data_IF_706603821420
#
_entry.id   IF_706603821420
#
_cell.length_a   1.000
_cell.length_b   1.000
_cell.length_c   1.000
_cell.angle_alpha   90.00
_cell.angle_beta   90.00
_cell.angle_gamma   90.00
#
_symmetry.space_group_name_H-M   'P 1'
#
loop_
_entity.id
_entity.type
_entity.pdbx_description
1 polymer ?
#
# COMPACT_ATOMS: atom_id res chain seq x y z
N UNK A 1 -14.25 -11.71 -11.80
CA UNK A 1 -12.89 -11.53 -11.40
C UNK A 1 -12.02 -11.61 -12.82
N UNK A 2 -10.52 -10.39 -12.53
CA UNK A 2 -10.21 -10.24 -13.86
C UNK A 2 -9.15 -11.47 -14.00
N UNK A 3 -9.06 -12.33 -14.81
CA UNK A 3 -8.35 -13.30 -14.77
C UNK A 3 -6.57 -13.23 -14.70
N UNK A 4 -5.89 -13.89 -14.01
CA UNK A 4 -4.24 -13.82 -14.55
C UNK A 4 -3.70 -13.40 -16.12
N UNK A 5 -4.91 -14.37 -16.93
CA UNK A 5 -4.57 -14.10 -18.28
C UNK A 5 -4.79 -12.52 -18.50
N UNK A 6 -5.93 -11.58 -18.43
CA UNK A 6 -6.09 -10.54 -18.54
C UNK A 6 -4.76 -9.71 -17.66
N UNK A 7 -4.15 -9.57 -16.92
CA UNK A 7 -2.96 -9.17 -16.47
C UNK A 7 -2.13 -8.64 -16.98
N UNK A 8 -1.90 -10.63 -18.01
CA UNK A 8 -0.35 -10.00 -18.77
C UNK A 8 -0.27 -9.26 -19.58
N UNK A 9 -1.61 -8.70 -20.07
CA UNK A 9 -1.93 -7.87 -21.07
C UNK A 9 -1.60 -6.15 -20.82
N UNK A 10 -1.22 -6.42 -19.21
CA UNK A 10 -1.21 -4.93 -18.57
C UNK A 10 0.34 -4.66 -18.25
N UNK A 11 1.25 -6.13 -18.69
CA UNK A 11 2.82 -5.52 -19.26
C UNK A 11 3.51 -5.07 -18.05
N UNK A 12 2.78 -5.23 -16.83
CA UNK A 12 3.44 -4.91 -15.60
C UNK A 12 4.91 -5.59 -15.28
N UNK A 13 5.77 -4.91 -15.20
CA UNK A 13 7.46 -5.94 -15.50
C UNK A 13 7.88 -6.15 -13.92
N UNK A 14 8.04 -7.16 -13.33
CA UNK A 14 9.05 -7.46 -12.00
C UNK A 14 10.52 -7.50 -12.18
N UNK A 15 11.11 -6.72 -13.20
CA UNK A 15 12.64 -7.24 -13.56
C UNK A 15 13.71 -6.33 -12.34
N UNK A 16 12.84 -5.48 -11.52
CA UNK A 16 13.46 -4.52 -10.54
C UNK A 16 13.52 -5.50 -9.57
N UNK A 17 12.24 -6.24 -9.21
CA UNK A 17 12.27 -7.14 -7.91
C UNK A 17 13.16 -8.02 -7.59
N UNK A 18 14.35 -8.17 -6.75
CA UNK A 18 15.24 -9.12 -7.05
C UNK A 18 14.35 -10.23 -6.38
N UNK A 19 15.25 -11.80 -6.00
CA UNK A 19 14.85 -12.50 -5.76
C UNK A 19 14.30 -12.06 -4.53
N UNK A 20 15.09 -11.54 -3.07
CA UNK A 20 14.32 -10.58 -1.77
C UNK A 20 13.38 -9.90 -2.22
N UNK A 21 13.12 -9.35 -2.83
CA UNK A 21 12.14 -8.39 -2.86
C UNK A 21 10.70 -9.36 -3.54
N UNK A 22 10.61 -10.39 -4.10
CA UNK A 22 9.92 -11.38 -4.37
C UNK A 22 9.53 -12.05 -3.17
N UNK A 23 10.96 -12.85 -2.19
CA UNK A 23 10.42 -12.78 -1.04
C UNK A 23 9.54 -11.98 0.12
N UNK A 24 9.66 -10.63 0.03
CA UNK A 24 8.76 -10.02 0.41
C UNK A 24 7.08 -9.63 0.11
N UNK A 25 7.64 -9.82 -1.37
CA UNK A 25 5.91 -9.73 -1.82
C UNK A 25 5.15 -11.20 -1.21
N UNK A 26 6.01 -12.24 -1.64
CA UNK A 26 4.99 -13.44 -1.19
C UNK A 26 4.79 -13.44 0.63
N UNK A 27 5.58 -12.79 1.02
CA UNK A 27 5.23 -12.50 2.54
C UNK A 27 4.23 -11.74 3.25
N UNK A 28 4.16 -10.82 2.04
CA UNK A 28 3.26 -9.55 2.25
C UNK A 28 1.87 -10.51 1.84
N UNK A 29 1.98 -11.51 0.51
CA UNK A 29 0.49 -11.87 0.29
C UNK A 29 0.84 -13.56 0.13
N UNK A 30 0.47 -13.75 1.33
CA UNK A 30 1.02 -15.13 2.13
C UNK A 30 0.60 -16.37 1.11
N UNK A 31 -0.76 -15.89 0.84
CA UNK A 31 -1.45 -17.03 -0.44
C UNK A 31 -0.62 -17.31 -1.21
N UNK A 32 -0.04 -17.10 -2.03
CA UNK A 32 1.04 -17.11 -2.73
C UNK A 32 2.02 -17.94 -2.68
N UNK A 33 2.57 -17.90 -1.43
CA UNK A 33 3.92 -18.93 -0.69
C UNK A 33 3.11 -19.92 -0.20
N UNK A 34 3.72 -21.09 0.19
CA UNK A 34 3.62 -22.43 1.18
C UNK A 34 3.63 -22.23 2.21
N UNK A 35 2.54 -23.28 2.88
CA UNK A 35 2.79 -22.89 4.22
C UNK A 35 3.96 -23.04 5.25
N UNK A 36 4.63 -24.11 4.50
CA UNK A 36 6.13 -24.15 5.21
C UNK A 36 6.73 -23.06 5.10
N UNK A 37 6.95 -22.50 4.32
CA UNK A 37 7.90 -21.52 3.71
C UNK A 37 7.47 -20.47 4.80
N UNK A 38 6.51 -19.69 4.89
CA UNK A 38 5.59 -18.88 5.78
C UNK A 38 6.02 -19.43 6.93
N UNK A 39 5.95 -20.48 7.60
CA UNK A 39 6.34 -20.87 9.08
C UNK A 39 7.64 -20.68 9.41
N UNK A 40 8.44 -21.24 8.63
CA UNK A 40 10.09 -21.22 8.47
C UNK A 40 10.77 -19.83 8.69
N UNK A 41 10.05 -19.09 8.10
CA UNK A 41 10.50 -17.98 7.52
C UNK A 41 9.93 -16.71 9.51
N UNK A 42 8.88 -17.25 9.72
CA UNK A 42 8.34 -17.10 10.98
C UNK A 42 9.03 -17.61 12.43
N UNK A 43 9.60 -18.96 12.21
CA UNK A 43 10.45 -18.79 12.60
C UNK A 43 12.24 -18.47 12.81
N UNK A 44 12.56 -17.78 12.28
CA UNK A 44 14.30 -17.20 11.39
C UNK A 44 14.52 -17.75 10.28
N UNK A 45 14.04 -18.99 9.71
CA UNK A 45 14.68 -19.74 9.00
C UNK A 45 14.07 -19.19 7.45
N UNK A 46 14.53 -18.37 6.72
CA UNK A 46 14.71 -17.63 5.42
C UNK A 46 14.85 -18.68 3.98
N UNK A 47 15.44 -19.88 4.28
CA UNK A 47 15.98 -20.95 3.20
C UNK A 47 14.79 -21.17 2.30
N UNK A 48 13.51 -21.72 3.36
CA UNK A 48 12.87 -22.23 2.01
C UNK A 48 11.80 -21.11 1.62
N UNK A 49 11.35 -20.09 2.09
CA UNK A 49 10.77 -18.96 0.95
C UNK A 49 11.67 -18.42 0.14
N UNK A 50 13.33 -18.41 0.23
CA UNK A 50 14.05 -17.99 -0.78
C UNK A 50 13.92 -19.01 -1.93
N UNK A 51 14.02 -20.24 -1.80
CA UNK A 51 14.19 -21.43 -2.78
C UNK A 51 12.75 -21.19 -3.56
N UNK A 52 11.62 -21.33 -2.46
CA UNK A 52 10.62 -20.66 -3.01
C UNK A 52 9.93 -19.79 -4.26
N UNK A 53 10.20 -18.36 -3.88
CA UNK A 53 10.63 -17.07 -4.26
C UNK A 53 12.18 -17.25 -6.22
N UNK A 54 12.86 -18.15 -5.84
CA UNK A 54 13.51 -18.69 -6.73
C UNK A 54 13.17 -19.43 -7.96
N UNK A 55 12.39 -20.45 -7.51
CA UNK A 55 11.45 -21.54 -8.58
C UNK A 55 10.08 -20.90 -8.75
N UNK A 56 9.47 -19.87 -8.01
CA UNK A 56 8.21 -20.01 -8.84
C UNK A 56 7.95 -18.38 -8.77
N UNK A 57 9.09 -17.69 -8.92
CA UNK A 57 9.65 -16.25 -9.08
C UNK A 57 7.92 -15.42 -9.56
N UNK A 58 7.34 -15.84 -11.21
CA UNK A 58 6.48 -15.27 -11.99
C UNK A 58 5.34 -15.62 -11.08
N UNK A 59 4.83 -16.86 -10.87
CA UNK A 59 3.94 -17.58 -10.07
C UNK A 59 3.60 -16.43 -9.00
N UNK A 60 4.60 -16.26 -7.84
CA UNK A 60 4.25 -15.66 -6.82
C UNK A 60 3.82 -14.31 -7.60
N UNK A 61 4.50 -13.57 -7.80
CA UNK A 61 4.61 -12.14 -8.68
C UNK A 61 2.84 -12.01 -9.43
N UNK A 62 2.57 -12.77 -10.15
CA UNK A 62 1.55 -12.83 -10.94
C UNK A 62 0.67 -12.85 -9.98
N UNK A 63 0.28 -13.78 -9.25
CA UNK A 63 -0.96 -14.07 -8.13
C UNK A 63 -0.92 -12.73 -7.03
N UNK A 64 0.39 -12.85 -7.16
CA UNK A 64 -0.03 -11.35 -5.72
C UNK A 64 -0.24 -9.89 -6.49
N UNK A 65 0.07 -9.77 -7.82
CA UNK A 65 -0.68 -8.53 -8.41
C UNK A 65 -1.86 -8.72 -8.42
N UNK A 66 -2.46 -10.23 -8.94
CA UNK A 66 -4.00 -10.37 -8.85
C UNK A 66 -5.22 -9.71 -8.09
N UNK A 67 -4.52 -10.47 -6.61
CA UNK A 67 -5.41 -9.77 -5.17
C UNK A 67 -5.04 -8.55 -5.27
N UNK A 68 -4.01 -7.25 -5.41
CA UNK A 68 -3.75 -6.26 -5.66
C UNK A 68 -4.32 -5.56 -6.93
N UNK A 69 -4.56 -6.20 -7.77
CA UNK A 69 -5.23 -5.86 -8.96
C UNK A 69 -6.89 -5.65 -8.51
N UNK A 70 -7.43 -6.42 -7.67
CA UNK A 70 -8.46 -6.91 -7.67
C UNK A 70 -9.00 -5.59 -6.15
N UNK A 71 -8.50 -5.63 -5.46
CA UNK A 71 -8.16 -4.63 -4.66
C UNK A 71 -8.38 -3.00 -5.02
N UNK A 72 -7.37 -2.81 -6.06
CA UNK A 72 -7.52 -1.50 -6.54
C UNK A 72 -8.60 -1.08 -7.41
N UNK A 73 -9.33 -2.31 -8.29
CA UNK A 73 -10.75 -1.49 -8.94
C UNK A 73 -11.58 -0.79 -7.99
N UNK A 74 -11.78 -0.97 -6.80
CA UNK A 74 -12.68 -0.08 -6.16
C UNK A 74 -12.05 1.52 -6.00
N UNK A 75 -11.07 1.64 -5.53
CA UNK A 75 -9.82 2.79 -6.37
C UNK A 75 -10.04 3.73 -7.13
N UNK A 76 -9.97 2.43 -8.27
CA UNK A 76 -9.99 3.12 -9.61
C UNK A 76 -11.39 3.41 -10.20
N UNK A 77 -12.39 3.10 -9.45
CA UNK A 77 -13.78 3.21 -9.92
C UNK A 77 -14.06 4.59 -8.91
N UNK A 78 -13.37 4.96 -7.99
CA UNK A 78 -13.72 5.92 -7.35
C UNK A 78 -13.91 7.37 -7.62
N UNK A 79 -12.16 6.91 -8.03
CA UNK A 79 -11.76 8.04 -8.67
C UNK A 79 -11.93 8.62 -9.63
N UNK A 80 -12.38 7.56 -11.00
CA UNK A 80 -12.91 7.71 -12.24
C UNK A 80 -14.14 8.56 -11.81
N UNK A 81 -14.92 8.01 -11.39
CA UNK A 81 -16.40 8.65 -10.88
C UNK A 81 -16.29 10.19 -10.51
N UNK A 82 -14.97 10.60 -9.83
CA UNK A 82 -14.61 11.68 -9.17
C UNK A 82 -14.51 12.67 -9.86
N UNK A 83 -14.01 11.70 -11.27
CA UNK A 83 -13.46 12.70 -12.46
C UNK A 83 -12.10 13.10 -11.52
N UNK A 84 -11.17 12.75 -11.24
CA UNK A 84 -10.44 13.05 -10.09
C UNK A 84 -9.10 12.30 -10.86
N UNK A 85 -7.91 12.79 -11.12
CA UNK A 85 -6.89 12.71 -11.64
C UNK A 85 -5.81 12.74 -10.80
N UNK A 86 -5.00 12.03 -9.80
CA UNK A 86 -3.87 12.71 -9.16
C UNK A 86 -2.66 12.95 -9.84
N UNK A 87 -1.84 14.02 -9.60
CA UNK A 87 -0.65 14.40 -10.43
C UNK A 87 0.32 13.82 -9.49
N UNK A 88 -0.10 14.18 -7.90
CA UNK A 88 1.27 13.29 -6.70
C UNK A 88 0.38 12.47 -5.92
N UNK A 89 0.90 11.33 -5.60
CA UNK A 89 0.55 10.29 -4.61
C UNK A 89 1.64 10.25 -3.71
N UNK A 90 1.39 9.96 -2.34
CA UNK A 90 2.12 9.73 -0.71
C UNK A 90 0.92 8.47 -1.21
N UNK A 91 1.80 7.12 -0.89
CA UNK A 91 1.39 6.28 -0.54
C UNK A 91 2.16 5.61 0.68
N UNK A 92 1.06 5.12 1.85
CA UNK A 92 1.74 4.66 3.08
C UNK A 92 1.56 3.24 3.26
N UNK A 93 2.46 2.76 3.51
CA UNK A 93 2.38 1.28 3.83
C UNK A 93 2.53 0.33 2.43
N UNK A 94 3.49 1.23 1.48
CA UNK A 94 3.33 0.57 -0.22
C UNK A 94 4.04 -0.96 -0.49
N UNK A 95 5.00 -1.17 0.36
CA UNK A 95 5.20 -2.25 0.27
C UNK A 95 6.28 -2.70 -0.93
N UNK A 96 5.92 -3.47 -1.78
CA UNK A 96 6.93 -3.63 -3.13
C UNK A 96 6.00 -2.49 -4.14
N UNK A 97 5.45 -2.04 -4.00
CA UNK A 97 4.36 -0.50 -4.46
C UNK A 97 3.88 -1.62 -6.24
N UNK A 98 3.22 -2.60 -5.56
CA UNK A 98 2.18 -3.08 -7.12
C UNK A 98 1.42 -2.81 -7.02
N UNK A 99 0.32 -2.18 -6.13
CA UNK A 99 -0.39 -1.05 -6.09
C UNK A 99 -0.60 0.50 -7.01
N UNK A 100 0.58 0.94 -6.84
CA UNK A 100 1.17 2.03 -7.07
C UNK A 100 1.23 1.99 -8.84
N UNK A 101 1.70 0.93 -9.30
CA UNK A 101 1.92 0.18 -10.84
C UNK A 101 0.33 0.74 -11.27
N UNK A 102 -0.78 0.41 -10.59
CA UNK A 102 -1.85 0.43 -11.82
C UNK A 102 -1.91 1.89 -11.32
N UNK A 103 -2.11 2.68 -10.03
CA UNK A 103 -2.13 4.11 -10.16
C UNK A 103 -1.40 4.55 -11.54
N UNK A 104 -0.14 4.48 -11.45
CA UNK A 104 0.61 4.88 -12.56
C UNK A 104 0.46 4.87 -14.25
N UNK A 105 -0.50 3.33 -14.09
CA UNK A 105 -0.63 3.02 -15.36
C UNK A 105 -1.73 4.16 -16.18
N UNK A 106 -3.00 4.34 -14.77
CA UNK A 106 -4.28 5.19 -15.30
C UNK A 106 -4.21 6.44 -15.15
N UNK A 107 -2.89 7.16 -14.05
CA UNK A 107 -2.94 8.33 -13.98
C UNK A 107 -0.95 9.07 -14.11
N UNK A 108 -0.38 8.33 -14.11
CA UNK A 108 1.01 8.78 -14.42
C UNK A 108 1.39 9.67 -13.22
N UNK A 109 1.09 9.69 -12.04
CA UNK A 109 1.51 10.57 -11.10
C UNK A 109 2.81 10.14 -10.87
N UNK A 110 3.29 11.60 -9.90
CA UNK A 110 4.87 11.28 -9.06
C UNK A 110 4.37 10.93 -8.01
N UNK A 111 5.36 9.64 -7.32
CA UNK A 111 5.06 8.94 -5.98
C UNK A 111 6.28 9.23 -5.22
N UNK A 112 5.70 9.47 -3.64
CA UNK A 112 6.52 9.51 -2.17
C UNK A 112 6.11 7.84 -1.88
N UNK A 113 6.39 7.22 -1.96
CA UNK A 113 6.50 5.85 -1.23
C UNK A 113 6.81 5.97 0.01
N UNK A 114 6.42 5.75 1.40
CA UNK A 114 6.07 6.00 2.65
C UNK A 114 6.09 3.91 3.05
N UNK A 115 7.52 3.80 3.89
CA UNK A 115 7.40 2.17 4.46
C UNK A 115 8.53 2.47 5.57
N UNK A 116 8.09 1.06 6.20
CA UNK A 116 9.21 0.91 7.63
C UNK A 116 9.90 -0.54 7.15
N UNK A 117 10.89 -0.88 6.88
CA UNK A 117 11.63 -2.10 5.63
C UNK A 117 11.97 -3.32 6.83
N UNK A 118 12.00 -2.97 8.07
CA UNK A 118 13.05 -3.59 9.24
C UNK A 118 12.32 -3.53 10.80
N UNK A 119 11.33 -4.33 11.00
CA UNK A 119 10.91 -4.64 12.69
C UNK A 119 11.83 -5.84 13.20
N UNK A 120 11.68 -5.88 14.15
CA UNK A 120 12.31 -7.08 15.24
C UNK A 120 11.17 -8.27 15.20
N UNK A 121 10.23 -8.10 15.12
CA UNK A 121 9.22 -9.33 14.97
C UNK A 121 8.18 -8.32 13.53
N UNK A 122 8.22 -9.54 12.64
CA UNK A 122 7.21 -9.55 11.41
C UNK A 122 5.33 -10.06 11.85
N UNK A 123 4.03 -9.31 11.76
CA UNK A 123 3.57 -10.04 11.86
C UNK A 123 2.58 -8.86 11.27
N UNK A 124 1.04 -9.65 10.85
CA UNK A 124 -0.01 -9.37 10.09
C UNK A 124 -1.16 -9.16 10.99
N UNK A 125 -1.22 -9.21 11.79
CA UNK A 125 -2.31 -8.85 13.28
C UNK A 125 -1.95 -7.53 13.67
N UNK A 126 -3.05 -6.85 13.94
CA UNK A 126 -3.02 -5.13 14.46
C UNK A 126 -1.98 -5.62 15.57
N UNK A 127 -1.28 -4.09 15.77
CA UNK A 127 -0.86 -3.41 16.42
C UNK A 127 -0.40 -2.20 16.65
N UNK A 128 0.50 -1.74 17.58
CA UNK A 128 0.22 -0.20 17.93
C UNK A 128 1.36 0.41 17.04
N UNK A 129 2.05 -0.46 16.46
CA UNK A 129 3.25 0.06 15.36
C UNK A 129 2.86 -0.94 13.90
N UNK A 130 3.81 -0.57 12.96
CA UNK A 130 3.54 -1.34 11.93
C UNK A 130 5.00 -2.54 12.05
N UNK A 131 4.94 -3.42 10.91
CA UNK A 131 6.22 -4.71 10.69
C UNK A 131 6.39 -3.87 9.34
N UNK A 132 7.86 -4.05 9.31
CA UNK A 132 8.89 -3.64 8.46
C UNK A 132 9.29 -5.28 7.69
N UNK A 133 8.56 -4.85 6.69
CA UNK A 133 9.40 -5.94 5.04
C UNK A 133 9.23 -5.31 3.93
N UNK A 134 9.07 -4.21 3.85
CA UNK A 134 9.06 -3.42 2.58
C UNK A 134 10.77 -3.10 1.69
N UNK A 135 11.03 -3.21 0.72
CA UNK A 135 12.40 -3.11 0.14
C UNK A 135 12.14 -1.51 -0.73
N UNK A 136 12.42 -0.34 0.02
CA UNK A 136 11.94 0.77 -0.56
C UNK A 136 12.84 0.88 -1.88
N UNK A 137 14.34 0.92 -2.00
CA UNK A 137 14.93 1.27 -3.11
C UNK A 137 14.34 0.02 -4.33
N UNK A 138 13.99 -1.11 -4.11
CA UNK A 138 13.42 -2.20 -5.08
C UNK A 138 12.15 -1.62 -5.73
N UNK A 139 11.16 -1.24 -4.83
CA UNK A 139 9.96 -0.90 -4.79
C UNK A 139 10.05 0.33 -5.61
N UNK A 140 10.94 1.52 -5.68
CA UNK A 140 11.08 2.74 -6.49
C UNK A 140 11.39 2.33 -7.30
N UNK A 141 12.58 1.16 -7.72
CA UNK A 141 13.01 0.82 -8.83
C UNK A 141 11.88 0.06 -9.84
N UNK A 142 11.48 -0.60 -9.46
CA UNK A 142 10.08 -1.63 -9.52
C UNK A 142 9.16 -0.42 -10.72
N UNK A 143 8.68 0.63 -9.76
CA UNK A 143 7.69 1.73 -10.62
C UNK A 143 8.43 2.54 -11.82
N UNK A 144 10.07 2.71 -11.45
CA UNK A 144 10.63 3.39 -12.22
C UNK A 144 10.76 2.80 -14.26
N UNK A 145 11.00 0.67 -13.77
CA UNK A 145 11.30 -0.11 -14.40
C UNK A 145 9.83 0.18 -15.02
N UNK A 146 8.58 0.67 -14.96
CA UNK A 146 7.37 0.16 -15.08
C UNK A 146 6.89 1.59 -16.20
N UNK A 147 7.75 2.83 -16.14
CA UNK A 147 7.51 4.23 -15.97
C UNK A 147 7.44 5.46 -15.63
N UNK A 148 7.30 4.75 -14.44
CA UNK A 148 7.22 6.23 -13.18
C UNK A 148 8.70 7.48 -13.48
N UNK A 149 8.44 8.70 -13.55
CA UNK A 149 9.55 9.69 -13.98
C UNK A 149 10.03 10.04 -12.86
N UNK A 150 8.88 9.84 -11.24
CA UNK A 150 9.46 10.84 -10.29
C UNK A 150 8.79 9.87 -9.26
N UNK A 151 9.62 9.28 -8.69
CA UNK A 151 9.70 8.26 -7.43
C UNK A 151 10.60 8.43 -6.42
N UNK A 152 10.11 9.28 -4.86
CA UNK A 152 10.87 9.32 -3.67
C UNK A 152 10.15 8.69 -2.92
N UNK A 153 11.44 8.01 -1.70
CA UNK A 153 11.32 6.75 -0.82
C UNK A 153 11.25 7.60 0.54
N UNK A 154 10.94 7.54 1.56
CA UNK A 154 10.68 7.62 3.04
C UNK A 154 10.55 6.78 3.85
N UNK A 155 11.53 6.06 4.44
CA UNK A 155 11.66 5.24 5.59
C UNK A 155 11.57 5.97 6.80
N UNK A 156 10.17 6.74 7.77
CA UNK A 156 10.02 7.09 8.90
C UNK A 156 10.53 6.81 10.31
N UNK A 157 11.43 5.55 10.15
CA UNK A 157 12.38 5.18 11.07
C UNK A 157 13.87 5.51 11.14
N UNK A 158 14.60 6.17 10.35
CA UNK A 158 15.41 6.79 9.45
C UNK A 158 15.55 8.14 9.32
N UNK A 159 14.96 8.72 8.83
CA UNK A 159 14.71 10.16 8.14
C UNK A 159 13.08 10.50 8.59
N UNK A 160 12.62 10.50 10.19
CA UNK A 160 11.21 11.16 10.63
C UNK A 160 10.73 12.22 10.31
N UNK A 161 11.89 13.38 10.13
CA UNK A 161 11.65 14.82 9.84
C UNK A 161 10.82 14.64 8.33
N UNK A 162 11.52 13.97 7.75
CA UNK A 162 11.22 13.88 5.91
C UNK A 162 9.27 13.84 5.68
N UNK A 163 8.76 13.68 6.95
CA UNK A 163 7.71 13.52 6.69
C UNK A 163 6.77 15.10 7.45
N UNK A 164 7.59 16.02 7.52
CA UNK A 164 7.16 17.13 7.94
C UNK A 164 6.83 18.05 6.87
N UNK A 165 5.70 18.17 7.20
CA UNK A 165 5.00 19.35 5.77
C UNK A 165 4.42 18.48 4.36
N UNK A 166 4.99 16.98 4.77
CA UNK A 166 3.98 16.56 3.08
C UNK A 166 2.56 17.08 3.25
N UNK A 167 3.08 16.58 2.18
CA UNK A 167 0.91 16.92 1.08
C UNK A 167 0.73 16.19 -0.03
N UNK A 168 -0.10 15.64 -0.87
CA UNK A 168 -0.21 15.56 -1.87
C UNK A 168 -1.73 15.57 -2.04
N UNK A 169 -1.82 15.50 -3.66
CA UNK A 169 -3.44 15.43 -4.66
C UNK A 169 -3.98 14.18 -4.01
N UNK A 170 -3.63 12.99 -3.59
CA UNK A 170 -3.68 11.48 -3.25
C UNK A 170 -2.87 11.45 -1.87
N UNK A 171 -3.58 11.13 -1.15
CA UNK A 171 -2.86 9.92 0.27
C UNK A 171 -3.67 8.81 0.26
N UNK A 172 -3.02 7.62 0.24
CA UNK A 172 -3.51 6.03 -0.16
C UNK A 172 -2.67 5.22 0.99
N UNK A 173 -3.37 4.80 1.62
CA UNK A 173 -3.28 3.28 2.42
C UNK A 173 -3.56 2.37 2.15
N UNK A 174 -3.53 1.08 1.48
CA UNK A 174 -4.45 -0.18 1.81
C UNK A 174 -3.94 -1.11 1.78
N UNK A 175 -4.92 -1.82 2.87
CA UNK A 175 -4.62 -3.37 3.85
C UNK A 175 -2.96 -2.50 4.90
N UNK A 176 -2.74 -1.42 5.07
CA UNK A 176 -1.54 -1.32 6.09
C UNK A 176 -1.83 -0.22 6.87
N UNK A 177 -1.44 0.98 6.75
CA UNK A 177 -2.08 2.61 7.70
C UNK A 177 -3.69 2.46 7.69
N UNK A 178 -4.22 2.81 9.16
CA UNK A 178 -5.54 1.82 9.43
C UNK A 178 -5.89 0.91 9.65
N UNK A 179 -5.15 -0.20 8.81
CA UNK A 179 -5.50 -1.62 9.20
C UNK A 179 -4.82 -2.63 9.96
N UNK A 180 -3.65 -2.28 9.65
CA UNK A 180 -2.62 -3.22 10.75
C UNK A 180 -2.07 -2.42 11.59
N UNK A 181 -2.18 -0.94 11.79
CA UNK A 181 -2.09 0.16 13.18
C UNK A 181 -2.71 1.43 12.93
N UNK A 182 -2.45 2.18 14.12
CA UNK A 182 -3.18 3.44 13.96
C UNK A 182 -2.98 4.47 12.84
N UNK A 183 -3.45 5.33 12.41
CA UNK A 183 -3.13 6.38 11.34
C UNK A 183 -2.08 7.56 12.04
N UNK A 184 -2.55 7.59 13.67
CA UNK A 184 -2.00 9.02 13.97
C UNK A 184 -0.25 9.42 14.18
N UNK A 185 0.39 8.39 13.29
CA UNK A 185 1.67 8.89 13.49
C UNK A 185 1.75 9.64 11.65
N UNK A 186 0.41 9.14 10.85
CA UNK A 186 0.48 9.61 9.67
C UNK A 186 -0.73 11.19 9.28
N UNK A 187 -1.42 11.07 10.57
CA UNK A 187 -2.65 12.21 9.69
C UNK A 187 -2.51 13.58 10.22
N UNK A 188 -1.22 14.08 10.30
CA UNK A 188 -0.67 15.38 10.03
C UNK A 188 -0.73 15.58 8.24
N UNK A 189 -0.07 14.29 7.52
CA UNK A 189 0.17 14.10 6.31
C UNK A 189 -1.72 14.16 5.35
N UNK A 190 -2.15 13.61 5.98
CA UNK A 190 -3.64 13.62 5.95
C UNK A 190 -4.58 14.46 5.38
N UNK A 191 -4.22 15.22 6.62
CA UNK A 191 -5.35 16.70 6.76
C UNK A 191 -4.78 17.55 6.41
N UNK A 192 -3.07 18.11 5.87
CA UNK A 192 -2.45 18.44 5.39
C UNK A 192 -2.73 18.54 3.67
N UNK A 193 -3.46 17.53 3.23
CA UNK A 193 -3.64 17.09 1.80
C UNK A 193 -5.09 17.09 1.33
N UNK A 194 -5.65 17.01 2.71
CA UNK A 194 -7.54 17.64 2.41
C UNK A 194 -7.33 19.20 2.37
N UNK A 195 -6.89 19.88 3.30
CA UNK A 195 -6.93 20.80 3.01
C UNK A 195 -6.10 21.68 1.97
N UNK A 196 -5.73 21.30 1.11
CA UNK A 196 -5.32 21.78 0.17
C UNK A 196 -6.09 21.19 -1.39
N UNK A 197 -7.20 20.69 -0.48
CA UNK A 197 -8.21 19.77 -1.78
C UNK A 197 -7.78 18.54 -2.24
N UNK A 198 -7.15 17.81 -1.68
CA UNK A 198 -6.54 16.73 -1.95
C UNK A 198 -7.64 15.53 -1.31
N UNK A 199 -6.96 14.23 -1.68
CA UNK A 199 -7.89 13.19 -1.53
C UNK A 199 -7.16 12.50 -0.32
N UNK A 200 -7.81 11.58 0.77
CA UNK A 200 -7.36 10.73 1.41
C UNK A 200 -7.73 9.05 0.82
N UNK A 201 -7.31 7.96 0.99
CA UNK A 201 -7.80 6.76 0.45
C UNK A 201 -7.44 5.65 1.63
N UNK A 202 -8.44 5.71 2.59
CA UNK A 202 -7.65 4.41 3.48
C UNK A 202 -8.69 3.03 3.75
N UNK A 203 -8.07 2.13 3.80
CA UNK A 203 -8.58 0.45 4.64
C UNK A 203 -8.33 0.86 6.36
N UNK A 204 -9.53 1.24 6.37
CA UNK A 204 -9.69 1.24 8.00
C UNK A 204 -10.45 -0.31 8.72
N UNK A 205 -9.67 -0.81 9.27
CA UNK A 205 -9.87 -2.39 9.69
C UNK A 205 -11.14 -2.04 10.81
N UNK A 206 -12.24 -2.98 10.47
CA UNK A 206 -13.59 -2.94 11.28
C UNK A 206 -13.70 -2.45 13.08
N UNK A 207 -12.77 -3.15 13.44
CA UNK A 207 -12.33 -3.04 14.96
C UNK A 207 -11.85 -1.78 15.04
N UNK A 208 -11.08 -1.41 14.52
CA UNK A 208 -10.56 0.51 14.51
C UNK A 208 -11.73 1.41 14.11
N UNK A 209 -12.49 1.34 13.17
CA UNK A 209 -13.44 1.66 12.80
C UNK A 209 -14.52 1.60 13.92
N UNK A 210 -14.90 0.66 14.55
CA UNK A 210 -15.65 0.47 16.04
C UNK A 210 -15.43 1.33 17.34
N UNK A 211 -13.89 1.26 17.10
CA UNK A 211 -13.62 2.10 18.24
C UNK A 211 -12.01 2.66 18.13
N UNK A 212 -12.83 3.72 17.55
CA UNK A 212 -11.81 4.89 16.64
C UNK A 212 -10.84 5.23 18.34
N UNK A 213 -9.87 6.01 18.10
CA UNK A 213 -8.83 6.53 18.88
C UNK A 213 -8.58 7.79 18.38
N UNK A 214 -8.08 8.98 19.42
CA UNK A 214 -8.06 10.38 18.96
C UNK A 214 -8.18 10.69 17.09
N UNK A 215 -7.10 9.86 16.76
CA UNK A 215 -6.48 10.39 15.56
C UNK A 215 -7.69 10.15 14.44
N UNK A 216 -8.22 8.71 14.33
CA UNK A 216 -8.93 8.83 13.45
C UNK A 216 -10.17 9.87 13.80
N UNK A 217 -11.09 9.73 14.92
CA UNK A 217 -11.68 10.84 15.20
C UNK A 217 -11.42 12.18 15.01
N UNK A 218 -10.41 12.59 14.81
CA UNK A 218 -9.91 13.52 14.00
C UNK A 218 -9.99 13.98 12.77
N UNK A 219 -9.58 13.09 12.07
CA UNK A 219 -9.45 12.90 10.59
C UNK A 219 -11.18 12.59 10.28
N UNK A 220 -12.23 12.04 10.94
CA UNK A 220 -13.64 11.84 10.51
C UNK A 220 -14.48 13.10 10.77
N UNK A 221 -13.66 13.74 11.57
CA UNK A 221 -15.04 15.27 12.25
C UNK A 221 -13.78 16.69 10.81
N UNK A 222 -13.11 16.63 10.40
CA UNK A 222 -12.03 17.34 9.79
C UNK A 222 -12.58 16.55 8.11
N UNK A 223 -13.15 15.96 7.70
CA UNK A 223 -13.47 15.13 6.45
C UNK A 223 -14.74 15.11 5.98
N UNK A 224 -15.19 15.02 4.98
CA UNK A 224 -16.24 14.20 4.28
C UNK A 224 -15.87 13.03 4.30
N UNK A 225 -16.54 12.13 4.13
CA UNK A 225 -16.25 10.75 3.38
C UNK A 225 -17.36 9.48 3.26
N UNK A 226 -16.86 9.02 1.92
CA UNK A 226 -17.55 8.01 1.41
C UNK A 226 -16.84 6.54 1.40
N UNK A 227 -17.67 5.33 1.56
CA UNK A 227 -17.25 4.30 1.90
C UNK A 227 -17.40 3.89 0.04
N UNK A 228 -16.45 3.09 -0.41
CA UNK A 228 -16.05 2.63 -1.34
C UNK A 228 -15.97 0.66 -1.70
N UNK A 229 -16.06 0.12 -2.55
CA UNK A 229 -15.92 -1.14 -2.32
C UNK A 229 -14.30 -1.38 -1.96
N UNK A 230 -14.37 -2.42 -1.21
CA UNK A 230 -12.98 -3.04 -1.07
C UNK A 230 -13.21 -4.76 -1.28
N UNK A 231 -12.46 -5.55 -1.39
CA UNK A 231 -11.76 -6.17 -2.01
C UNK A 231 -11.63 -7.45 -0.63
N UNK A 232 -11.24 -6.38 0.72
CA UNK A 232 -11.03 -6.76 2.06
C UNK A 232 -11.98 -7.22 2.76
N UNK A 233 -12.84 -7.85 3.12
CA UNK A 233 -13.91 -8.16 4.00
C UNK A 233 -13.54 -7.44 5.49
N UNK A 234 -12.51 -7.31 5.69
CA UNK A 234 -12.64 -7.06 7.52
C UNK A 234 -12.02 -5.59 7.31
N UNK A 235 -12.15 -4.65 6.19
CA UNK A 235 -11.85 -3.21 5.94
C UNK A 235 -13.07 -2.69 6.03
N UNK A 236 -13.44 -1.23 6.03
CA UNK A 236 -14.07 -0.30 5.25
C UNK A 236 -13.05 0.58 4.55
N UNK A 237 -13.30 0.60 3.04
CA UNK A 237 -12.78 1.42 2.71
C UNK A 237 -13.20 2.92 2.93
N UNK A 238 -12.67 3.84 2.77
CA UNK A 238 -12.96 5.11 2.95
C UNK A 238 -12.33 6.19 1.70
N UNK A 239 -13.21 6.77 0.88
CA UNK A 239 -12.61 7.74 0.51
C UNK A 239 -12.94 9.23 1.18
N UNK A 240 -11.61 9.99 1.69
CA UNK A 240 -11.95 11.04 2.04
C UNK A 240 -11.71 12.36 1.01
N UNK A 241 -12.78 13.12 1.33
CA UNK A 241 -12.19 14.58 0.68
C UNK A 241 -12.65 15.81 2.00
N UNK A 242 -12.07 16.88 1.37
CA UNK A 242 -12.42 18.74 2.21
C UNK A 242 -13.87 18.41 2.15
N UNK A 243 -14.79 18.78 3.38
CA UNK A 243 -15.84 19.74 3.76
C UNK A 243 -15.41 20.83 2.95
N UNK A 244 -17.32 20.98 2.14
CA UNK A 244 -17.33 22.76 1.18
C UNK A 244 -16.94 23.19 2.31
N UNK A 245 -16.90 24.21 2.57
CA UNK A 245 -16.88 25.91 3.42
C UNK A 245 -18.17 26.28 3.18
#
# INVERSE_FOLDING_TARGET
MTSVADLKQLQIRNQALSTRGIMMLGFQRTNHISTEARLAWENGDRAPLRQEARTRRDEIFQGALADIHSEYLGVQSALKTANFAPKTVIDIGCGQALGDAFLLRDFDPAFILIDIEKTPSQYHAWKKRGSGYALLDEAAEFLRDNGARQVRTINPRLVPDQLNGLHADLVISTISCGFHYPIGEYLPIMLASLERGGTVILDIRQRYWRNPDEALNSLLSHAQHVEIPSAEPKAHRLLFTSRPA
#
